data_IF_448386495962
#
_entry.id   IF_448386495962
#
_cell.length_a   1.000
_cell.length_b   1.000
_cell.length_c   1.000
_cell.angle_alpha   90.00
_cell.angle_beta   90.00
_cell.angle_gamma   90.00
#
_symmetry.space_group_name_H-M   'P 1'
#
loop_
_entity.id
_entity.type
_entity.pdbx_description
1 polymer ?
#
# COMPACT_ATOMS: atom_id res chain seq x y z
N UNK A 1 -16.17 -25.25 2.02
CA UNK A 1 -16.24 -23.56 1.11
C UNK A 1 -15.55 -23.36 0.51
N UNK A 2 -15.70 -22.86 -0.97
CA UNK A 2 -14.59 -22.28 -1.34
C UNK A 2 -15.11 -20.70 -1.51
N UNK A 3 -13.79 -19.93 -0.71
CA UNK A 3 -13.79 -18.42 -0.58
C UNK A 3 -13.80 -17.63 -1.81
N UNK A 4 -13.59 -18.28 -3.13
CA UNK A 4 -13.39 -17.80 -4.47
C UNK A 4 -14.19 -18.14 -5.18
N UNK A 5 -14.68 -17.70 -6.02
CA UNK A 5 -15.82 -18.30 -7.03
C UNK A 5 -15.57 -17.40 -8.34
N UNK A 6 -15.50 -18.01 -9.48
CA UNK A 6 -15.40 -17.09 -10.60
C UNK A 6 -16.57 -17.62 -11.45
N UNK A 7 -17.39 -16.59 -12.09
CA UNK A 7 -18.53 -16.61 -13.05
C UNK A 7 -19.10 -15.51 -13.96
N UNK A 8 -18.01 -16.67 -15.00
CA UNK A 8 -17.98 -15.78 -16.28
C UNK A 8 -16.42 -14.60 -15.97
N UNK A 9 -16.94 -13.75 -16.77
CA UNK A 9 -15.44 -11.99 -15.94
C UNK A 9 -15.16 -11.71 -14.99
N UNK A 10 -16.38 -12.34 -14.20
CA UNK A 10 -16.49 -11.78 -12.74
C UNK A 10 -15.77 -13.00 -11.37
N UNK A 11 -15.44 -12.36 -10.61
CA UNK A 11 -14.50 -12.58 -9.72
C UNK A 11 -15.52 -12.76 -7.92
N UNK A 12 -15.74 -13.12 -7.27
CA UNK A 12 -16.46 -13.22 -6.07
C UNK A 12 -15.63 -13.58 -4.96
N UNK A 13 -15.11 -13.31 -4.01
CA UNK A 13 -15.12 -13.53 -2.73
C UNK A 13 -15.14 -13.49 -1.53
N UNK A 14 -15.21 -14.20 -0.81
CA UNK A 14 -15.78 -14.48 0.56
C UNK A 14 -14.59 -14.53 1.45
N UNK A 15 -15.08 -12.98 2.20
CA UNK A 15 -14.10 -12.31 3.20
C UNK A 15 -14.81 -11.87 4.55
N UNK A 16 -14.20 -12.44 5.95
CA UNK A 16 -15.09 -12.22 6.94
C UNK A 16 -16.74 -13.01 6.98
N UNK A 17 -17.06 -13.54 6.10
CA UNK A 17 -18.65 -14.01 6.09
C UNK A 17 -19.41 -13.30 4.49
N UNK A 18 -18.93 -11.98 4.64
CA UNK A 18 -19.37 -10.90 3.65
C UNK A 18 -18.95 -11.76 2.13
N UNK A 19 -19.61 -11.03 1.01
CA UNK A 19 -19.29 -11.61 -0.72
C UNK A 19 -18.93 -10.18 -1.23
N UNK A 20 -17.89 -10.53 -1.93
CA UNK A 20 -17.38 -8.69 -2.75
C UNK A 20 -17.45 -9.40 -4.16
N UNK A 21 -17.38 -8.88 -4.92
CA UNK A 21 -17.19 -9.38 -6.51
C UNK A 21 -16.21 -8.12 -7.00
N UNK A 22 -15.70 -8.37 -8.32
CA UNK A 22 -15.03 -7.13 -9.45
C UNK A 22 -14.63 -8.23 -10.51
N UNK A 23 -15.11 -7.05 -11.99
CA UNK A 23 -14.96 -7.48 -13.08
C UNK A 23 -13.34 -7.67 -13.62
N UNK A 24 -13.19 -8.89 -13.80
CA UNK A 24 -11.29 -8.94 -14.06
C UNK A 24 -11.19 -8.23 -15.82
N UNK A 25 -12.13 -7.90 -16.55
CA UNK A 25 -11.81 -7.24 -17.78
C UNK A 25 -11.88 -5.91 -18.09
N UNK A 26 -12.62 -5.16 -16.79
CA UNK A 26 -12.40 -3.82 -16.61
C UNK A 26 -11.07 -3.32 -16.24
N UNK A 27 -11.06 -1.79 -16.82
CA UNK A 27 -9.88 -1.60 -16.31
C UNK A 27 -9.47 -1.51 -14.92
N UNK A 28 -8.76 -1.73 -14.49
CA UNK A 28 -7.80 -1.54 -13.03
C UNK A 28 -7.66 0.20 -12.61
N UNK A 29 -8.10 -0.27 -11.33
CA UNK A 29 -7.94 1.61 -10.73
C UNK A 29 -6.40 1.52 -10.51
N UNK A 30 -5.21 0.87 -10.38
CA UNK A 30 -4.37 0.56 -10.62
C UNK A 30 -3.44 -0.87 -10.77
N UNK A 31 -1.76 -0.54 -11.10
CA UNK A 31 -1.38 -1.77 -11.16
C UNK A 31 0.23 -1.18 -10.52
N UNK A 32 0.82 -2.21 -9.78
CA UNK A 32 2.10 -2.33 -9.45
C UNK A 32 2.63 -3.80 -9.05
N UNK A 33 4.32 -3.59 -9.10
CA UNK A 33 4.58 -4.56 -8.79
C UNK A 33 4.31 -5.80 -8.21
N UNK A 34 3.59 -5.42 -6.51
CA UNK A 34 3.21 -6.33 -5.80
C UNK A 34 1.86 -6.81 -6.45
N UNK A 35 0.78 -6.19 -7.19
CA UNK A 35 -0.59 -6.53 -7.54
C UNK A 35 -0.84 -5.45 -8.55
N UNK A 36 -2.23 -5.86 -8.54
CA UNK A 36 -3.35 -5.03 -9.45
C UNK A 36 -4.98 -5.01 -8.63
N UNK A 37 -4.85 -3.86 -8.87
CA UNK A 37 -6.08 -3.25 -7.69
C UNK A 37 -7.22 -2.93 -8.64
N UNK A 38 -8.44 -3.19 -8.40
CA UNK A 38 -9.52 -3.75 -9.29
C UNK A 38 -10.63 -2.91 -8.44
N UNK A 39 -11.49 -2.20 -9.06
CA UNK A 39 -12.77 -1.64 -8.40
C UNK A 39 -13.45 -2.96 -8.34
N UNK A 40 -14.43 -3.09 -7.23
CA UNK A 40 -15.13 -4.10 -6.51
C UNK A 40 -16.50 -3.39 -5.94
N UNK A 41 -17.08 -3.98 -5.72
CA UNK A 41 -18.65 -4.01 -4.61
C UNK A 41 -18.69 -5.27 -4.20
N UNK A 42 -19.58 -4.98 -2.42
CA UNK A 42 -20.08 -5.76 -1.73
C UNK A 42 -20.83 -6.12 -2.68
N UNK A 43 -21.87 -7.50 -2.38
CA UNK A 43 -22.44 -8.25 -2.85
C UNK A 43 -23.91 -8.21 -2.00
N UNK A 44 -24.12 -7.23 -0.93
CA UNK A 44 -25.11 -7.17 -0.12
C UNK A 44 -25.17 -5.65 -0.09
N UNK A 45 -24.46 -4.97 0.12
CA UNK A 45 -25.21 -3.18 0.57
C UNK A 45 -24.40 -2.45 -1.41
N UNK A 46 -23.58 -3.25 -2.07
CA UNK A 46 -23.51 -2.85 -3.34
C UNK A 46 -22.41 -1.56 -2.88
N UNK A 47 -21.94 -1.29 -1.67
CA UNK A 47 -20.84 -0.17 -1.58
C UNK A 47 -19.39 -0.60 -2.40
N UNK A 48 -18.98 0.60 -3.02
CA UNK A 48 -17.65 0.01 -3.81
C UNK A 48 -16.90 -0.14 -2.76
N UNK A 49 -15.71 -0.89 -3.32
CA UNK A 49 -14.13 -1.27 -2.40
C UNK A 49 -13.60 -1.44 -3.71
N UNK A 50 -12.35 -1.19 -2.70
CA UNK A 50 -10.78 -1.89 -3.65
C UNK A 50 -10.16 -3.26 -3.46
N UNK A 51 -10.34 -3.40 -4.48
CA UNK A 51 -9.43 -5.09 -4.32
C UNK A 51 -8.39 -5.73 -5.01
N UNK A 52 -7.42 -6.00 -4.05
CA UNK A 52 -5.81 -5.51 -4.58
C UNK A 52 -5.77 -7.29 -5.48
N UNK A 53 -5.39 -7.61 -6.38
CA UNK A 53 -4.81 -9.11 -6.59
C UNK A 53 -3.94 -9.31 -6.43
N UNK A 54 -2.82 -9.96 -5.69
CA UNK A 54 -1.27 -10.01 -5.38
C UNK A 54 -1.01 -10.74 -6.79
N UNK A 55 0.20 -10.69 -7.32
CA UNK A 55 1.15 -11.25 -8.80
C UNK A 55 0.93 -12.59 -8.53
N UNK A 56 0.66 -13.43 -9.29
CA UNK A 56 0.91 -14.54 -8.96
C UNK A 56 2.39 -15.22 -8.58
N UNK A 57 3.35 -14.53 -9.32
CA UNK A 57 4.78 -14.94 -8.53
C UNK A 57 5.12 -14.68 -7.33
N UNK A 58 4.52 -13.59 -6.78
CA UNK A 58 4.53 -13.49 -5.10
C UNK A 58 3.78 -14.15 -4.49
N UNK A 59 2.31 -14.49 -4.99
CA UNK A 59 1.31 -15.36 -4.25
C UNK A 59 1.89 -16.57 -3.49
N UNK A 60 3.24 -17.13 -4.33
CA UNK A 60 3.66 -18.41 -3.94
C UNK A 60 4.78 -18.33 -3.14
N UNK A 61 5.33 -17.29 -2.58
CA UNK A 61 6.57 -16.82 -1.62
C UNK A 61 5.83 -17.15 -0.51
N UNK A 62 5.94 -17.73 0.43
CA UNK A 62 5.20 -17.92 1.68
C UNK A 62 5.61 -16.78 2.68
N UNK A 63 6.89 -16.25 2.63
CA UNK A 63 7.26 -14.76 3.39
C UNK A 63 6.34 -13.38 2.88
N UNK A 64 6.07 -13.49 1.51
CA UNK A 64 4.69 -12.23 1.07
C UNK A 64 3.39 -12.58 1.59
N UNK A 65 2.39 -14.34 1.36
CA UNK A 65 1.69 -14.61 1.90
C UNK A 65 1.65 -14.02 2.97
N UNK A 66 2.78 -14.32 4.04
CA UNK A 66 2.39 -13.94 5.09
C UNK A 66 2.20 -12.46 5.57
N UNK A 67 2.69 -11.56 5.26
CA UNK A 67 2.82 -9.93 4.83
C UNK A 67 1.43 -9.67 4.17
N UNK A 68 0.90 -10.22 3.43
CA UNK A 68 -0.46 -9.79 2.82
C UNK A 68 -1.79 -10.24 3.56
N UNK A 69 -1.77 -11.25 4.63
CA UNK A 69 -2.06 -11.84 5.39
C UNK A 69 -2.09 -10.94 6.97
N UNK A 70 -1.16 -10.52 6.90
CA UNK A 70 -0.44 -9.49 8.10
C UNK A 70 -1.69 -7.98 7.75
N UNK A 71 -1.37 -7.52 6.49
CA UNK A 71 -1.72 -6.21 6.42
C UNK A 71 -3.56 -6.62 6.25
N UNK A 72 -3.72 -7.11 5.76
CA UNK A 72 -5.16 -7.23 5.91
C UNK A 72 -5.92 -7.68 7.28
N UNK A 73 -5.06 -8.39 8.05
CA UNK A 73 -5.27 -8.57 9.39
C UNK A 73 -5.41 -7.29 10.33
N UNK A 74 -4.82 -5.96 9.77
CA UNK A 74 -4.53 -4.73 10.45
C UNK A 74 -5.56 -4.09 9.74
N UNK A 75 -6.91 -4.50 11.18
CA UNK A 75 -8.17 -3.95 11.15
C UNK A 75 -8.08 -2.20 12.25
N UNK A 76 -6.63 -1.58 11.51
CA UNK A 76 -6.90 -0.52 12.19
C UNK A 76 -8.13 0.87 11.83
N UNK A 77 -8.52 1.59 13.05
CA UNK A 77 -9.06 2.65 12.99
C UNK A 77 -8.40 3.35 12.69
N UNK A 78 -8.27 4.36 11.83
CA UNK A 78 -7.41 5.96 11.45
C UNK A 78 -7.66 6.58 10.92
N UNK A 79 -7.92 7.73 11.27
CA UNK A 79 -8.42 8.92 10.03
C UNK A 79 -7.86 8.48 8.77
N UNK A 80 -6.34 8.59 9.08
CA UNK A 80 -5.20 9.25 7.67
C UNK A 80 -4.65 7.34 7.64
N UNK A 81 -5.78 6.27 7.43
CA UNK A 81 -5.27 5.03 7.22
C UNK A 81 -6.09 4.26 5.92
N UNK A 82 -6.07 4.00 5.26
CA UNK A 82 -7.36 3.48 4.64
C UNK A 82 -7.52 2.01 5.56
N UNK A 83 -9.08 1.69 5.58
CA UNK A 83 -9.10 1.25 6.34
C UNK A 83 -9.72 -0.21 5.26
N UNK A 84 -9.10 -1.68 6.09
CA UNK A 84 -9.30 -2.67 5.72
C UNK A 84 -10.31 -3.58 5.95
N UNK A 85 -10.87 -4.09 5.18
CA UNK A 85 -12.02 -5.02 5.10
C UNK A 85 -11.03 -6.29 5.31
N UNK A 86 -10.54 -7.08 4.79
CA UNK A 86 -9.98 -8.18 5.15
C UNK A 86 -9.41 -8.92 3.63
N UNK A 87 -8.92 -10.26 3.82
CA UNK A 87 -8.34 -10.75 2.66
C UNK A 87 -9.02 -12.30 2.36
N UNK A 88 -8.64 -12.74 1.22
CA UNK A 88 -9.28 -13.75 0.73
C UNK A 88 -8.15 -14.45 0.31
N UNK A 89 -8.03 -15.97 0.39
CA UNK A 89 -7.36 -16.90 -0.60
C UNK A 89 -7.38 -18.17 -1.18
N UNK A 90 -7.31 -18.55 -1.90
CA UNK A 90 -8.06 -19.89 -2.69
C UNK A 90 -7.29 -21.02 -1.79
N UNK A 91 -5.96 -20.82 -1.54
CA UNK A 91 -5.31 -22.29 -0.37
C UNK A 91 -4.27 -21.58 -0.18
N UNK A 92 -3.78 -21.72 1.67
CA UNK A 92 -3.20 -21.16 1.93
C UNK A 92 -1.89 -21.04 1.91
N UNK A 93 -1.33 -22.24 0.73
CA UNK A 93 0.35 -22.78 0.30
C UNK A 93 0.03 -22.06 -0.97
N UNK A 94 -0.52 -21.72 -2.10
CA UNK A 94 -0.22 -21.27 -3.36
C UNK A 94 -1.68 -20.67 -3.68
N UNK A 95 -1.53 -20.43 -5.25
CA UNK A 95 -3.02 -19.58 -5.99
C UNK A 95 -3.16 -17.97 -5.23
N UNK A 96 -3.80 -17.89 -5.74
CA UNK A 96 -4.11 -16.04 -5.79
C UNK A 96 -4.49 -15.63 -4.42
N UNK A 97 -3.88 -14.14 -3.88
CA UNK A 97 -4.40 -13.61 -2.78
C UNK A 97 -4.86 -12.42 -2.98
N UNK A 98 -6.10 -12.12 -2.24
CA UNK A 98 -7.05 -10.99 -2.67
C UNK A 98 -6.89 -9.97 -1.20
N UNK A 99 -6.70 -9.10 -1.22
CA UNK A 99 -6.97 -8.00 -0.11
C UNK A 99 -7.96 -6.89 -0.13
N UNK A 100 -8.87 -6.89 0.70
CA UNK A 100 -10.24 -6.13 0.59
C UNK A 100 -10.12 -4.93 1.36
N UNK A 101 -10.02 -3.35 0.49
CA UNK A 101 -9.76 -2.66 1.59
C UNK A 101 -11.81 -1.52 1.15
N UNK A 102 -11.48 -0.49 1.71
CA UNK A 102 -12.45 0.54 1.48
C UNK A 102 -11.85 1.50 0.49
N UNK A 103 -12.30 1.87 0.00
CA UNK A 103 -12.14 2.53 -1.52
C UNK A 103 -12.10 4.01 -1.39
N UNK A 104 -10.58 4.56 -1.61
CA UNK A 104 -10.55 5.88 -1.20
C UNK A 104 -10.90 6.67 -2.67
N UNK A 105 -11.72 7.80 -2.32
CA UNK A 105 -11.97 8.10 -3.64
C UNK A 105 -11.54 9.51 -3.67
N UNK A 106 -10.53 9.90 -4.74
CA UNK A 106 -9.68 10.89 -4.34
C UNK A 106 -8.10 10.92 -5.79
N UNK A 107 -7.60 11.92 -5.73
CA UNK A 107 -6.14 11.86 -6.44
C UNK A 107 -5.31 11.42 -5.61
N UNK A 108 -3.80 10.85 -5.85
CA UNK A 108 -2.79 11.25 -4.99
C UNK A 108 -1.91 12.19 -4.74
N UNK A 109 -1.24 12.52 -3.89
CA UNK A 109 -0.35 13.49 -3.64
C UNK A 109 0.30 14.27 -4.23
N UNK A 110 1.30 13.54 -5.58
CA UNK A 110 1.74 13.96 -6.53
C UNK A 110 1.06 14.56 -7.49
N UNK A 111 -0.39 14.07 -7.63
CA UNK A 111 -1.22 14.61 -8.50
C UNK A 111 -1.66 15.53 -7.84
N UNK A 112 -2.14 15.68 -6.85
CA UNK A 112 -2.91 17.22 -5.99
C UNK A 112 -1.56 18.62 -6.70
N UNK A 113 -0.22 17.77 -6.03
CA UNK A 113 0.62 18.73 -6.06
C UNK A 113 0.77 19.50 -7.13
N UNK A 114 0.70 18.59 -8.09
CA UNK A 114 1.46 19.34 -9.43
C UNK A 114 -0.02 19.94 -10.11
N UNK A 115 -1.01 19.61 -9.96
CA UNK A 115 -2.36 19.99 -10.23
C UNK A 115 -2.63 21.56 -9.93
N UNK A 116 -2.76 21.23 -8.30
CA UNK A 116 -2.62 22.36 -7.48
C UNK A 116 -2.12 23.23 -6.60
N UNK A 117 -1.21 22.57 -6.46
CA UNK A 117 -0.08 23.64 -5.50
C UNK A 117 1.15 24.23 -5.68
N UNK A 118 1.76 23.55 -6.87
CA UNK A 118 3.20 24.18 -7.28
C UNK A 118 3.00 25.20 -8.07
N UNK A 119 2.09 26.00 -8.44
CA UNK A 119 2.33 27.23 -8.69
C UNK A 119 1.72 28.10 -7.91
N UNK A 120 1.75 27.97 -6.74
CA UNK A 120 0.79 28.87 -5.50
C UNK A 120 2.00 29.58 -4.91
N UNK A 121 2.41 30.45 -4.15
CA UNK A 121 3.26 31.25 -3.60
C UNK A 121 3.17 30.77 -2.01
N UNK A 122 2.47 29.56 -1.79
CA UNK A 122 2.59 29.32 -0.23
C UNK A 122 2.48 27.46 -0.78
N UNK A 123 3.30 27.33 -1.87
CA UNK A 123 3.24 25.51 -2.33
C UNK A 123 3.99 25.02 -1.27
N UNK A 124 5.10 25.44 -1.07
CA UNK A 124 6.25 24.95 -0.01
C UNK A 124 5.21 24.48 1.37
N UNK A 125 4.32 25.80 2.14
CA UNK A 125 4.05 24.89 2.91
C UNK A 125 2.53 24.42 2.90
N UNK A 126 2.30 24.79 2.25
CA UNK A 126 1.20 23.32 1.99
C UNK A 126 1.68 21.91 1.60
N UNK A 127 2.75 21.72 0.59
CA UNK A 127 3.01 20.50 0.35
C UNK A 127 3.47 20.43 1.64
N UNK A 128 4.56 20.64 2.67
CA UNK A 128 4.95 20.54 4.16
C UNK A 128 3.52 19.87 5.04
N UNK A 129 2.23 20.68 5.31
CA UNK A 129 1.15 20.46 6.29
C UNK A 129 0.76 19.42 5.43
N UNK A 130 0.77 19.43 4.17
CA UNK A 130 -0.24 17.75 3.59
C UNK A 130 0.62 16.70 4.34
N UNK A 131 1.88 16.49 4.65
CA UNK A 131 2.44 15.56 5.46
C UNK A 131 2.25 15.33 6.64
N UNK A 132 1.73 16.16 7.61
CA UNK A 132 1.13 15.72 8.82
C UNK A 132 0.37 14.73 9.17
N UNK A 133 -0.73 14.71 8.48
CA UNK A 133 -1.69 13.52 8.43
C UNK A 133 -1.26 12.32 8.12
N UNK A 134 -0.06 12.13 7.25
CA UNK A 134 0.26 11.35 7.24
C UNK A 134 1.64 10.68 8.07
N UNK A 135 2.33 11.79 8.83
CA UNK A 135 3.18 11.41 10.56
C UNK A 135 2.32 10.77 11.09
N UNK A 136 0.97 11.24 11.49
CA UNK A 136 -0.04 11.08 12.40
C UNK A 136 -0.50 10.32 12.25
N UNK A 137 -0.85 8.96 11.01
CA UNK A 137 -0.36 7.63 10.46
C UNK A 137 0.45 6.72 10.87
N UNK A 138 1.94 7.11 10.65
CA UNK A 138 3.10 6.70 10.68
C UNK A 138 3.16 6.66 12.36
N UNK A 139 3.08 7.47 13.09
CA UNK A 139 2.92 7.34 14.45
C UNK A 139 2.54 6.25 15.41
N UNK A 140 1.14 6.76 14.97
CA UNK A 140 0.22 5.28 14.99
C UNK A 140 0.49 3.88 14.91
N UNK A 141 0.81 3.57 13.72
CA UNK A 141 1.49 2.17 13.18
C UNK A 141 2.86 1.91 14.26
N UNK A 142 3.53 3.14 14.31
CA UNK A 142 4.65 2.90 15.10
C UNK A 142 4.17 2.31 16.08
N UNK A 143 4.23 2.59 17.06
CA UNK A 143 3.64 2.62 18.25
C UNK A 143 3.25 1.22 18.44
N UNK A 144 2.33 0.66 17.54
CA UNK A 144 1.92 -0.89 17.48
C UNK A 144 2.89 -1.49 16.49
N UNK A 145 4.16 -1.20 16.49
CA UNK A 145 5.67 -1.51 16.27
C UNK A 145 5.02 -2.56 14.77
N UNK A 146 4.81 -1.40 14.07
CA UNK A 146 4.58 -1.86 12.50
C UNK A 146 5.33 -0.75 11.55
N UNK A 147 6.03 -1.12 11.09
CA UNK A 147 6.94 -0.52 9.75
C UNK A 147 5.90 -0.39 8.34
N UNK A 148 5.73 0.61 7.75
CA UNK A 148 5.03 1.04 6.28
C UNK A 148 5.97 0.12 5.75
N UNK A 149 6.72 0.74 5.19
CA UNK A 149 8.05 0.61 4.55
C UNK A 149 8.01 0.48 2.46
N UNK A 150 7.12 1.62 2.06
CA UNK A 150 6.63 1.70 1.13
C UNK A 150 5.61 3.06 1.11
N UNK A 151 6.76 3.89 1.58
CA UNK A 151 6.05 5.55 1.58
C UNK A 151 6.40 6.53 0.41
N UNK A 152 5.81 6.51 -0.49
CA UNK A 152 5.68 7.20 -1.64
C UNK A 152 4.20 7.96 -1.85
N UNK A 153 4.62 8.67 -3.25
CA UNK A 153 3.20 10.15 -3.17
C UNK A 153 2.17 9.23 -3.52
N UNK A 154 2.77 8.03 -4.23
CA UNK A 154 1.23 7.26 -4.95
C UNK A 154 0.86 6.64 -3.89
N UNK A 155 1.31 6.70 -3.00
CA UNK A 155 0.51 5.46 -1.65
C UNK A 155 -0.10 6.98 -0.75
N UNK A 156 -0.16 8.04 -1.17
CA UNK A 156 -0.82 8.94 -0.04
C UNK A 156 -2.31 9.63 -0.98
N UNK A 157 -3.19 9.61 -0.63
CA UNK A 157 -4.39 10.09 -1.47
C UNK A 157 -5.18 11.07 -0.29
N UNK A 158 -5.34 11.98 -1.51
CA UNK A 158 -6.84 12.94 -1.16
C UNK A 158 -7.76 12.64 -1.35
N UNK A 159 -8.80 12.21 -0.39
CA UNK A 159 -10.21 11.92 -0.63
C UNK A 159 -10.56 13.15 -0.18
N UNK A 160 -11.74 13.71 -1.17
CA UNK A 160 -12.73 14.81 -0.93
C UNK A 160 -12.16 15.96 -0.93
N UNK A 161 -10.74 16.11 -1.83
CA UNK A 161 -10.08 17.53 -1.44
C UNK A 161 -9.24 17.74 -0.22
N UNK A 162 -9.03 17.47 0.59
CA UNK A 162 -8.87 17.54 2.10
C UNK A 162 -8.13 16.37 3.31
N UNK A 163 -8.84 15.08 3.07
CA UNK A 163 -8.68 14.10 4.11
C UNK A 163 -7.31 13.14 2.89
N UNK A 164 -6.58 13.32 3.92
CA UNK A 164 -4.91 12.23 3.50
C UNK A 164 -5.21 11.23 4.30
N UNK A 165 -4.92 9.98 3.17
CA UNK A 165 -5.29 9.16 3.20
C UNK A 165 -3.66 8.35 3.19
N UNK A 166 -3.30 7.81 3.99
CA UNK A 166 -1.79 6.65 3.42
C UNK A 166 -2.62 5.56 3.27
N UNK A 167 -2.28 5.18 2.29
CA UNK A 167 -2.71 3.51 1.15
C UNK A 167 -1.37 2.43 1.85
N UNK A 168 -1.69 1.38 1.26
CA UNK A 168 -1.04 0.36 0.69
C UNK A 168 -0.02 -0.25 1.64
N UNK A 169 -0.61 -0.73 3.14
CA UNK A 169 -0.03 -1.19 3.94
C UNK A 169 0.99 -2.99 3.50
N UNK A 170 1.28 -2.80 2.29
CA UNK A 170 1.19 -4.39 1.36
C UNK A 170 2.69 -4.54 1.39
N UNK A 171 3.14 -4.38 2.67
CA UNK A 171 5.05 -4.54 3.20
C UNK A 171 5.08 -4.83 4.59
N UNK A 172 3.74 -4.24 5.22
CA UNK A 172 4.10 -4.15 6.47
C UNK A 172 4.75 -5.21 7.32
N UNK A 173 5.94 -4.25 7.91
CA UNK A 173 7.03 -5.17 8.52
C UNK A 173 6.86 -5.36 10.08
N UNK A 174 6.74 -6.29 10.88
CA UNK A 174 6.65 -6.31 12.57
C UNK A 174 8.37 -7.05 12.54
N UNK A 175 8.69 -6.94 14.00
CA UNK A 175 9.86 -7.18 14.25
C UNK A 175 9.46 -8.89 14.50
N UNK A 176 8.81 -9.62 14.80
CA UNK A 176 8.20 -10.99 14.97
C UNK A 176 7.87 -11.63 13.10
N UNK A 177 7.60 -10.49 12.72
CA UNK A 177 7.29 -11.72 11.17
C UNK A 177 8.29 -11.68 10.53
N UNK A 178 8.58 -12.76 9.90
CA UNK A 178 9.60 -13.64 9.19
C UNK A 178 10.69 -13.16 8.53
N UNK A 179 11.78 -13.78 8.88
CA UNK A 179 13.49 -13.05 8.98
C UNK A 179 13.27 -12.83 7.49
N UNK A 180 13.86 -11.78 7.14
CA UNK A 180 13.96 -11.07 5.66
C UNK A 180 15.36 -12.08 5.06
N UNK A 181 15.28 -13.40 4.94
CA UNK A 181 16.39 -13.95 4.72
C UNK A 181 16.97 -14.56 3.33
N UNK A 182 16.06 -13.90 2.12
CA UNK A 182 16.01 -13.71 0.83
C UNK A 182 17.26 -12.83 0.05
N UNK A 183 17.94 -12.33 -0.38
CA UNK A 183 17.93 -11.43 -1.24
C UNK A 183 17.16 -10.99 -2.30
N UNK A 184 16.71 -9.49 -2.16
CA UNK A 184 15.80 -8.52 -2.75
C UNK A 184 15.97 -7.09 -2.13
N UNK A 185 15.20 -6.63 -2.90
CA UNK A 185 14.50 -5.60 -2.04
C UNK A 185 12.93 -5.20 -2.21
N UNK A 186 12.56 -4.71 -0.87
CA UNK A 186 11.30 -4.72 -0.05
C UNK A 186 10.97 -3.10 -0.54
N UNK A 187 10.18 -2.86 -1.04
CA UNK A 187 9.51 -1.60 -1.28
C UNK A 187 9.52 -1.37 -2.75
N UNK A 188 9.29 0.39 -3.02
CA UNK A 188 10.18 0.97 -4.34
C UNK A 188 11.70 1.46 -4.20
N UNK A 189 12.23 0.94 -5.48
CA UNK A 189 13.28 1.23 -5.08
C UNK A 189 13.68 2.78 -4.95
N UNK A 190 13.73 3.56 -5.70
CA UNK A 190 13.71 4.77 -5.26
C UNK A 190 13.48 5.63 -4.42
N UNK A 191 12.78 5.07 -3.15
CA UNK A 191 12.33 5.89 -1.87
C UNK A 191 13.00 4.91 -0.92
N UNK A 192 13.18 3.54 -0.96
CA UNK A 192 14.00 2.29 -0.17
C UNK A 192 14.88 2.98 0.46
N UNK A 193 15.09 2.67 1.84
CA UNK A 193 15.88 3.00 2.73
C UNK A 193 16.90 1.85 2.33
N UNK A 194 18.11 2.07 2.73
CA UNK A 194 18.96 1.19 2.69
C UNK A 194 19.01 -0.17 3.24
N UNK A 195 18.75 -0.12 4.37
CA UNK A 195 18.61 -0.99 5.21
C UNK A 195 17.47 -2.05 4.23
N UNK A 196 16.56 -1.51 3.32
CA UNK A 196 15.38 -2.18 3.06
C UNK A 196 16.38 -3.23 1.73
N UNK A 197 17.23 -2.92 1.09
CA UNK A 197 18.26 -3.37 0.21
C UNK A 197 18.78 -4.45 0.68
N UNK A 198 18.80 -5.96 0.41
CA UNK A 198 19.52 -7.18 0.54
C UNK A 198 20.32 -7.29 0.07
N UNK A 199 21.79 -7.48 -0.18
CA UNK A 199 22.36 -7.99 -0.92
C UNK A 199 22.90 -9.24 -0.93
N UNK A 200 23.08 -10.25 -1.32
CA UNK A 200 23.99 -11.50 -1.13
C UNK A 200 25.19 -11.36 -0.28
N UNK A 201 24.78 -12.09 0.91
CA UNK A 201 26.64 -11.74 1.76
C UNK A 201 26.42 -10.90 2.67
N UNK A 202 25.52 -9.81 2.37
CA UNK A 202 25.96 -8.87 3.39
C UNK A 202 24.78 -8.74 4.90
N UNK A 203 24.91 -8.75 5.99
CA UNK A 203 24.43 -8.60 7.17
C UNK A 203 23.08 -7.56 7.04
N UNK A 204 21.92 -8.38 7.30
CA UNK A 204 21.01 -7.72 7.39
C UNK A 204 20.89 -6.50 7.92
N UNK A 205 20.38 -5.19 7.88
CA UNK A 205 20.28 -3.79 8.74
C UNK A 205 18.66 -4.28 9.06
N UNK A 206 18.98 -3.61 10.74
CA UNK A 206 17.33 -3.76 10.99
C UNK A 206 16.21 -2.81 10.74
N UNK A 207 14.99 -3.55 9.85
CA UNK A 207 14.13 -2.41 9.73
C UNK A 207 13.43 -1.91 10.80
N UNK A 208 13.51 -0.67 11.18
CA UNK A 208 12.33 -0.06 11.91
C UNK A 208 11.73 1.18 11.55
N UNK A 209 10.97 2.10 12.39
CA UNK A 209 10.36 3.18 12.52
C UNK A 209 11.38 4.23 11.54
N UNK A 210 12.57 4.40 11.55
CA UNK A 210 13.26 5.54 10.47
C UNK A 210 13.58 5.12 9.48
N UNK A 211 13.50 3.90 8.90
CA UNK A 211 12.83 2.95 7.73
C UNK A 211 11.85 4.17 6.79
N UNK A 212 10.72 4.27 7.70
CA UNK A 212 9.22 5.29 7.09
C UNK A 212 9.57 6.61 7.23
N UNK A 213 11.38 6.81 8.13
CA UNK A 213 11.30 8.28 8.03
C UNK A 213 12.15 8.93 7.17
N UNK A 214 12.98 7.71 6.19
CA UNK A 214 13.75 7.94 5.59
C UNK A 214 13.10 8.41 4.14
N UNK A 215 11.73 7.15 3.99
CA UNK A 215 11.09 7.42 2.83
C UNK A 215 9.97 8.47 2.53
N UNK A 216 9.40 9.11 3.68
CA UNK A 216 8.80 10.16 4.14
C UNK A 216 9.56 11.30 3.90
N UNK A 217 11.15 11.47 3.74
CA UNK A 217 11.82 12.66 3.49
C UNK A 217 12.22 12.48 2.16
N UNK A 218 12.61 11.31 1.25
CA UNK A 218 12.75 11.36 -0.39
C UNK A 218 11.28 11.51 -0.62
N UNK A 219 9.93 11.61 0.09
CA UNK A 219 9.04 11.58 -0.61
C UNK A 219 8.39 12.89 -0.39
N UNK A 220 8.85 13.78 0.14
CA UNK A 220 9.01 15.49 0.71
C UNK A 220 9.78 16.10 -0.08
N UNK A 221 11.15 15.63 -0.84
CA UNK A 221 12.22 16.21 -1.58
C UNK A 221 11.43 15.94 -2.63
N UNK A 222 10.60 14.73 -3.14
CA UNK A 222 10.38 14.68 -4.40
C UNK A 222 8.74 15.60 -4.78
N UNK A 223 8.19 15.77 -3.61
CA UNK A 223 6.91 16.52 -4.00
C UNK A 223 7.08 18.43 -3.69
N UNK A 224 8.52 19.06 -3.43
CA UNK A 224 8.81 19.72 -3.69
C UNK A 224 9.62 20.18 -4.41
N UNK A 225 10.85 18.84 -5.02
CA UNK A 225 11.95 19.74 -6.14
C UNK A 225 11.29 19.49 -7.36
N UNK A 226 9.67 18.66 -7.56
CA UNK A 226 9.09 17.86 -8.57
C UNK A 226 9.85 16.66 -9.37
N UNK A 227 10.92 15.98 -8.77
CA UNK A 227 11.66 15.22 -9.46
C UNK A 227 12.48 13.91 -8.25
N UNK A 228 12.28 13.33 -8.26
CA UNK A 228 12.86 12.04 -7.02
C UNK A 228 14.31 12.60 -6.98
N UNK A 229 15.46 12.43 -6.22
CA UNK A 229 16.58 12.36 -6.06
C UNK A 229 17.22 11.09 -6.47
N UNK A 230 16.75 9.88 -6.25
CA UNK A 230 17.46 8.86 -7.21
C UNK A 230 16.78 8.47 -8.11
N UNK A 231 16.52 9.07 -9.05
CA UNK A 231 15.96 8.73 -10.50
C UNK A 231 17.08 9.04 -11.56
N UNK A 232 18.00 7.57 -11.89
CA UNK A 232 18.87 7.91 -12.64
C UNK A 232 18.84 8.66 -14.52
N UNK A 233 17.62 8.95 -14.42
CA UNK A 233 17.56 9.77 -15.56
C UNK A 233 17.42 11.45 -15.76
N UNK A 234 17.77 11.80 -14.61
CA UNK A 234 18.04 13.15 -14.49
C UNK A 234 19.19 14.08 -14.77
#
# INVERSE_FOLDING_TARGET
>A
YRNIVQKGDEIYLCVNGEWFFYNQTEPPLGAGAMGTVYLGRSCQTQERVAIKRVVDKYANVPSIRERAKLEASLLFRHRNLVEMIGYCELNPYNGPIFIVSRLVQGITLDEHVNTHLRNRKDAVKRICESLYPVMDALDYLHQKGIVHMDIKPANIMIEHGSNIRLMDLGIAYTPDSVSMTSPGLIGTPKYAAPEQIIEPGQVQLTVDKTTDIYELGVTLYELLAGYNPFDSST
#
